data_IF_134591984612
#
_entry.id   IF_134591984612
#
_cell.length_a   1.000
_cell.length_b   1.000
_cell.length_c   1.000
_cell.angle_alpha   90.00
_cell.angle_beta   90.00
_cell.angle_gamma   90.00
#
_symmetry.space_group_name_H-M   'P 1'
#
loop_
_entity.id
_entity.type
_entity.pdbx_description
1 polymer ?
#
# COMPACT_ATOMS: atom_id res chain seq x y z
N UNK A 1 -69.88 -17.11 -61.22
CA UNK A 1 -70.62 -18.82 -61.89
C UNK A 1 -70.07 -19.21 -60.41
N UNK A 2 -70.25 -20.03 -59.42
CA UNK A 2 -70.26 -21.24 -58.56
C UNK A 2 -70.34 -22.25 -59.08
N UNK A 3 -69.64 -23.52 -58.60
CA UNK A 3 -70.16 -23.48 -56.86
C UNK A 3 -69.33 -24.10 -55.99
N UNK A 4 -69.22 -23.55 -54.21
CA UNK A 4 -69.49 -24.59 -53.49
C UNK A 4 -69.01 -26.11 -53.24
N UNK A 5 -68.00 -26.13 -52.47
CA UNK A 5 -67.72 -27.40 -52.19
C UNK A 5 -67.20 -27.66 -50.42
N UNK A 6 -68.32 -27.96 -49.54
CA UNK A 6 -67.92 -27.97 -47.81
C UNK A 6 -67.65 -29.97 -48.04
N UNK A 7 -66.24 -29.62 -46.87
CA UNK A 7 -66.25 -30.69 -46.07
C UNK A 7 -66.12 -30.79 -45.09
N UNK A 8 -66.22 -31.16 -43.90
CA UNK A 8 -65.87 -31.14 -42.40
C UNK A 8 -65.37 -32.07 -41.95
N UNK A 9 -64.72 -32.31 -40.73
CA UNK A 9 -63.56 -32.09 -40.05
C UNK A 9 -63.15 -32.92 -39.53
N UNK A 10 -61.65 -33.45 -39.61
CA UNK A 10 -61.44 -34.60 -38.54
C UNK A 10 -60.00 -34.15 -37.26
N UNK A 11 -60.69 -35.02 -36.23
CA UNK A 11 -59.68 -35.09 -34.93
C UNK A 11 -58.90 -33.76 -34.28
N UNK A 12 -58.84 -33.70 -33.07
CA UNK A 12 -58.42 -33.32 -32.14
C UNK A 12 -57.34 -34.19 -31.72
N UNK A 13 -55.95 -34.36 -31.84
CA UNK A 13 -54.99 -35.31 -31.42
C UNK A 13 -54.29 -34.04 -30.08
N UNK A 14 -54.74 -34.35 -28.52
CA UNK A 14 -54.32 -33.66 -27.48
C UNK A 14 -52.57 -34.09 -27.43
N UNK A 15 -52.02 -33.08 -27.24
CA UNK A 15 -50.38 -33.72 -27.36
C UNK A 15 -50.32 -33.27 -25.41
N UNK A 16 -50.03 -33.82 -24.94
CA UNK A 16 -49.61 -33.62 -23.44
C UNK A 16 -48.90 -32.48 -23.58
N UNK A 17 -49.04 -31.26 -23.25
CA UNK A 17 -47.68 -30.45 -22.51
C UNK A 17 -47.00 -30.96 -21.39
N UNK A 18 -45.68 -31.52 -21.46
CA UNK A 18 -44.80 -31.74 -20.59
C UNK A 18 -44.43 -30.41 -19.95
N UNK A 19 -45.20 -30.60 -18.79
CA UNK A 19 -44.28 -28.95 -17.69
C UNK A 19 -43.03 -29.57 -17.13
N UNK A 20 -41.94 -29.01 -17.95
CA UNK A 20 -40.36 -29.16 -17.71
C UNK A 20 -40.08 -27.97 -16.48
N UNK A 21 -40.50 -28.50 -14.89
CA UNK A 21 -40.06 -28.25 -13.55
C UNK A 21 -38.70 -27.79 -14.06
N UNK A 22 -38.14 -26.47 -14.21
CA UNK A 22 -36.44 -26.73 -13.91
C UNK A 22 -36.67 -26.49 -12.26
N UNK A 23 -35.83 -26.96 -11.73
CA UNK A 23 -35.37 -27.16 -10.52
C UNK A 23 -33.84 -26.37 -10.95
N UNK A 24 -34.46 -24.67 -10.46
CA UNK A 24 -32.98 -23.90 -10.25
C UNK A 24 -32.31 -24.66 -9.29
N UNK A 25 -31.68 -25.03 -9.07
CA UNK A 25 -30.61 -25.58 -7.89
C UNK A 25 -29.40 -24.24 -7.64
N UNK A 26 -30.36 -23.30 -6.84
CA UNK A 26 -29.55 -21.85 -6.57
C UNK A 26 -28.46 -23.05 -6.04
N UNK A 27 -26.77 -22.93 -6.83
CA UNK A 27 -25.63 -23.05 -6.05
C UNK A 27 -25.32 -21.77 -5.47
N UNK A 28 -25.94 -21.38 -4.10
CA UNK A 28 -25.28 -20.58 -3.43
C UNK A 28 -23.51 -20.84 -3.65
N UNK A 29 -23.07 -19.57 -4.35
CA UNK A 29 -22.07 -19.26 -4.14
C UNK A 29 -21.27 -18.92 -2.79
N UNK A 30 -20.21 -19.73 -2.32
CA UNK A 30 -19.30 -19.48 -1.05
C UNK A 30 -19.35 -18.05 -1.52
N UNK A 31 -19.15 -17.51 -0.68
CA UNK A 31 -18.99 -15.72 -0.98
C UNK A 31 -17.82 -16.03 -0.17
N UNK A 32 -16.55 -15.23 -1.33
CA UNK A 32 -15.25 -15.66 -1.33
C UNK A 32 -14.62 -14.46 -0.34
N UNK A 33 -13.87 -15.27 0.93
CA UNK A 33 -13.42 -13.88 1.74
C UNK A 33 -11.79 -13.52 1.29
N UNK A 34 -11.88 -12.38 1.28
CA UNK A 34 -10.53 -11.92 1.06
C UNK A 34 -9.51 -11.05 2.00
N UNK A 35 -8.79 -11.08 2.39
CA UNK A 35 -8.29 -10.29 3.47
C UNK A 35 -6.88 -9.74 3.18
N UNK A 36 -5.98 -8.68 4.09
CA UNK A 36 -4.92 -8.58 4.12
C UNK A 36 -4.44 -7.95 5.33
N UNK A 37 -3.24 -8.36 5.99
CA UNK A 37 -2.48 -7.88 7.25
C UNK A 37 -1.72 -6.52 6.98
N UNK A 38 -2.70 -6.11 8.20
CA UNK A 38 -2.45 -4.55 7.76
C UNK A 38 -1.02 -4.24 9.09
N UNK A 39 -1.39 -3.54 9.74
CA UNK A 39 -0.02 -2.83 11.07
C UNK A 39 -0.43 -3.90 12.24
N UNK A 40 0.80 -4.17 12.50
CA UNK A 40 0.87 -5.51 13.53
C UNK A 40 1.80 -4.74 14.25
N UNK A 41 1.17 -4.20 15.90
CA UNK A 41 1.67 -3.75 17.03
C UNK A 41 2.55 -4.54 18.09
N UNK A 42 2.70 -4.46 19.30
CA UNK A 42 3.16 -5.03 20.22
C UNK A 42 2.07 -6.10 20.88
N UNK A 43 0.39 -5.18 20.77
CA UNK A 43 -0.60 -5.72 21.39
C UNK A 43 -1.88 -5.59 20.62
N UNK A 44 -1.85 -5.41 19.35
CA UNK A 44 -2.53 -5.38 18.28
C UNK A 44 -2.32 -5.84 16.97
N UNK A 45 -3.17 -5.91 16.02
CA UNK A 45 -3.50 -6.28 14.61
C UNK A 45 -4.20 -5.67 13.81
N UNK A 46 -4.23 -4.92 12.56
CA UNK A 46 -5.11 -4.08 11.85
C UNK A 46 -5.75 -5.17 10.82
N UNK A 47 -6.83 -6.03 10.41
CA UNK A 47 -6.74 -7.03 9.41
C UNK A 47 -7.78 -5.99 8.24
N UNK A 48 -7.57 -6.01 7.06
CA UNK A 48 -8.77 -5.93 6.52
C UNK A 48 -9.59 -6.72 5.96
N UNK A 49 -10.60 -6.98 5.59
CA UNK A 49 -11.43 -8.27 5.10
C UNK A 49 -12.56 -7.54 4.22
N UNK A 50 -12.29 -8.21 2.74
CA UNK A 50 -13.74 -7.86 2.07
C UNK A 50 -14.51 -9.27 1.56
N UNK A 51 -15.56 -9.00 1.11
CA UNK A 51 -16.37 -10.28 0.71
C UNK A 51 -17.68 -9.71 -0.61
N UNK A 52 -18.22 -10.57 -1.25
CA UNK A 52 -19.04 -10.43 -2.09
C UNK A 52 -20.32 -9.12 -2.15
N UNK A 53 -20.86 -9.21 -0.81
CA UNK A 53 -22.02 -8.71 -0.10
C UNK A 53 -21.66 -8.09 1.03
N UNK A 54 -22.68 -7.26 1.51
CA UNK A 54 -22.31 -6.79 3.28
C UNK A 54 -22.55 -8.17 4.14
N UNK A 55 -22.02 -8.26 5.08
CA UNK A 55 -21.92 -9.73 5.57
C UNK A 55 -20.82 -9.09 6.69
N UNK A 56 -21.65 -9.95 8.50
CA UNK A 56 -20.74 -10.06 9.28
C UNK A 56 -19.48 -10.83 9.12
N UNK A 57 -18.70 -10.22 9.27
CA UNK A 57 -17.36 -10.90 9.35
C UNK A 57 -16.40 -10.87 10.48
N UNK A 58 -15.56 -12.22 10.68
CA UNK A 58 -14.88 -12.05 11.79
C UNK A 58 -13.51 -12.40 12.18
N UNK A 59 -12.58 -12.31 12.53
CA UNK A 59 -11.30 -12.76 13.12
C UNK A 59 -11.25 -13.69 14.00
N UNK A 60 -11.46 -15.16 13.92
CA UNK A 60 -10.81 -15.89 15.13
C UNK A 60 -9.11 -16.15 15.17
N UNK A 61 -8.65 -15.56 16.54
CA UNK A 61 -7.51 -15.95 16.80
C UNK A 61 -7.20 -16.96 17.91
N UNK A 62 -6.13 -17.49 17.61
CA UNK A 62 -5.49 -18.76 19.23
C UNK A 62 -4.52 -18.52 18.72
N UNK A 63 -3.33 -19.03 19.95
CA UNK A 63 -2.57 -19.79 19.93
C UNK A 63 -1.72 -20.91 19.51
N UNK A 64 -1.07 -21.38 19.30
CA UNK A 64 -0.48 -22.57 17.96
C UNK A 64 -0.60 -23.64 18.96
N UNK A 65 -1.41 -24.30 18.42
CA UNK A 65 -1.49 -25.88 19.50
C UNK A 65 -2.48 -25.95 20.71
N UNK A 66 -2.99 -24.66 21.25
CA UNK A 66 -3.56 -23.92 21.99
C UNK A 66 -4.79 -24.94 21.68
N UNK A 67 -5.61 -25.61 23.25
CA UNK A 67 -7.04 -26.07 23.21
C UNK A 67 -8.31 -24.78 23.72
N UNK A 68 -7.39 -24.07 24.36
CA UNK A 68 -8.27 -22.99 24.71
C UNK A 68 -9.56 -22.18 23.21
N UNK A 69 -10.25 -21.90 23.74
CA UNK A 69 -11.58 -20.88 22.63
C UNK A 69 -10.55 -20.01 22.30
N UNK A 70 -10.92 -19.74 20.70
CA UNK A 70 -10.73 -18.97 19.98
C UNK A 70 -10.97 -17.62 20.46
N UNK A 71 -10.35 -16.39 20.58
CA UNK A 71 -10.99 -15.30 20.63
C UNK A 71 -11.22 -14.99 19.25
N UNK A 72 -12.24 -13.89 19.45
CA UNK A 72 -13.22 -13.61 17.91
C UNK A 72 -13.59 -12.35 17.97
N UNK A 73 -13.14 -11.55 16.98
CA UNK A 73 -13.18 -10.02 16.99
C UNK A 73 -14.59 -10.09 15.73
N UNK A 74 -15.10 -9.25 15.71
CA UNK A 74 -16.16 -9.09 14.14
C UNK A 74 -16.24 -7.48 13.92
N UNK A 75 -16.64 -7.29 12.67
CA UNK A 75 -17.26 -5.82 11.93
C UNK A 75 -18.01 -6.69 10.91
N UNK A 76 -19.29 -5.57 10.48
CA UNK A 76 -19.64 -6.03 9.22
C UNK A 76 -19.09 -5.27 8.10
N UNK A 77 -19.12 -5.61 6.61
CA UNK A 77 -18.54 -5.28 5.40
C UNK A 77 -19.52 -4.23 5.27
N UNK A 78 -18.90 -3.01 4.35
CA UNK A 78 -19.83 -1.65 3.78
C UNK A 78 -19.67 -1.85 2.57
N UNK A 79 -20.67 -1.57 1.53
CA UNK A 79 -21.36 -2.15 0.68
C UNK A 79 -20.24 -0.52 0.07
N UNK A 80 -20.86 0.47 0.84
CA UNK A 80 -20.10 1.46 0.23
C UNK A 80 -18.66 1.22 0.16
N UNK A 81 -17.57 0.36 0.41
CA UNK A 81 -16.35 0.50 0.88
C UNK A 81 -15.94 -0.47 -0.01
N UNK A 82 -16.66 -1.20 -1.09
CA UNK A 82 -16.58 -2.40 -1.93
C UNK A 82 -16.48 -3.63 -1.20
N UNK A 83 -17.45 -3.21 -0.03
CA UNK A 83 -18.04 -4.90 0.51
C UNK A 83 -16.57 -5.23 1.42
N UNK A 84 -15.94 -4.38 2.14
CA UNK A 84 -14.83 -4.34 2.84
C UNK A 84 -15.10 -3.26 4.30
N UNK A 85 -14.16 -3.93 5.24
CA UNK A 85 -13.76 -3.95 6.35
C UNK A 85 -12.60 -3.90 7.01
N UNK A 86 -12.01 -2.85 8.38
CA UNK A 86 -10.76 -3.29 9.18
C UNK A 86 -11.41 -3.33 10.04
N UNK A 87 -10.95 -4.71 10.59
CA UNK A 87 -10.93 -5.65 12.13
C UNK A 87 -10.20 -5.31 13.16
N UNK A 88 -10.21 -4.67 14.17
CA UNK A 88 -9.03 -4.26 15.03
C UNK A 88 -8.54 -5.41 16.10
N UNK A 89 -8.02 -5.96 16.00
CA UNK A 89 -7.61 -7.49 17.17
C UNK A 89 -6.47 -6.98 17.97
N UNK A 90 -7.41 -6.94 19.37
CA UNK A 90 -6.48 -6.19 20.45
C UNK A 90 -6.15 -7.30 21.46
N UNK A 91 -5.43 -6.83 22.51
CA UNK A 91 -5.00 -7.50 23.87
C UNK A 91 -4.46 -8.91 23.10
N UNK A 92 -3.91 -9.10 22.67
CA UNK A 92 -2.09 -9.75 22.10
C UNK A 92 -1.00 -9.52 23.27
N UNK A 93 -0.42 -10.60 23.19
CA UNK A 93 1.36 -10.34 23.95
C UNK A 93 2.07 -10.16 22.98
N UNK A 94 2.91 -9.41 23.40
CA UNK A 94 4.18 -9.29 22.45
C UNK A 94 5.04 -10.42 22.40
N UNK A 95 5.87 -10.14 21.14
CA UNK A 95 6.41 -11.35 21.00
C UNK A 95 6.44 -12.33 20.41
N UNK A 96 4.95 -12.66 20.40
CA UNK A 96 3.60 -14.13 20.12
C UNK A 96 3.19 -13.89 19.00
N UNK A 97 3.25 -15.46 18.63
CA UNK A 97 2.78 -15.75 17.22
C UNK A 97 1.71 -16.42 17.47
N UNK A 98 0.43 -15.94 16.71
CA UNK A 98 -0.60 -16.51 16.77
C UNK A 98 -1.24 -16.63 15.09
N UNK A 99 -2.12 -17.86 15.50
CA UNK A 99 -3.04 -18.24 13.94
C UNK A 99 -3.76 -17.12 14.05
N UNK A 100 -4.30 -17.46 13.02
CA UNK A 100 -5.46 -16.22 12.53
C UNK A 100 -6.37 -16.81 11.99
N UNK A 101 -7.76 -17.00 11.72
CA UNK A 101 -8.72 -17.30 10.30
C UNK A 101 -9.53 -16.58 10.10
N UNK A 102 -9.86 -15.69 8.82
CA UNK A 102 -11.06 -15.10 8.48
C UNK A 102 -12.31 -15.74 8.67
N UNK A 103 -13.10 -15.80 8.85
CA UNK A 103 -15.01 -16.20 8.59
C UNK A 103 -15.76 -15.34 8.38
N UNK A 104 -16.66 -15.94 7.89
CA UNK A 104 -18.29 -14.96 7.39
C UNK A 104 -19.17 -15.50 8.82
N UNK A 105 -19.92 -14.49 9.26
CA UNK A 105 -20.88 -15.36 10.18
C UNK A 105 -21.85 -16.04 9.93
N UNK A 106 -22.30 -17.03 10.40
CA UNK A 106 -23.09 -17.88 9.88
C UNK A 106 -23.38 -18.03 8.55
N UNK A 107 -22.28 -18.29 8.16
CA UNK A 107 -22.29 -19.11 6.70
C UNK A 107 -22.56 -20.56 6.79
N UNK A 108 -23.14 -21.42 5.97
CA UNK A 108 -23.94 -22.51 5.89
C UNK A 108 -22.71 -22.98 5.34
N UNK A 109 -21.46 -23.43 5.48
CA UNK A 109 -20.21 -23.94 4.92
C UNK A 109 -19.03 -24.06 4.86
N UNK A 110 -18.23 -24.58 4.81
CA UNK A 110 -17.11 -24.53 5.23
C UNK A 110 -16.06 -23.24 4.93
N UNK A 111 -16.57 -22.41 5.84
CA UNK A 111 -15.43 -21.19 6.37
C UNK A 111 -13.83 -21.71 5.75
N UNK A 112 -13.17 -20.73 5.40
CA UNK A 112 -12.07 -21.28 4.74
C UNK A 112 -11.27 -21.84 5.91
N UNK A 113 -11.10 -22.93 5.88
CA UNK A 113 -10.09 -23.73 6.49
C UNK A 113 -8.72 -23.30 6.81
N UNK A 114 -8.65 -22.59 5.68
CA UNK A 114 -7.05 -22.07 5.89
C UNK A 114 -6.46 -21.14 6.71
N UNK A 115 -5.35 -21.69 7.79
CA UNK A 115 -5.18 -20.77 8.66
C UNK A 115 -3.77 -20.18 8.47
N UNK A 116 -4.10 -18.75 8.60
CA UNK A 116 -2.60 -17.68 8.65
C UNK A 116 -2.08 -17.16 9.84
N UNK A 117 -0.93 -17.19 10.21
CA UNK A 117 -0.19 -16.52 11.08
C UNK A 117 0.32 -14.99 10.97
N UNK A 118 0.51 -14.33 12.41
CA UNK A 118 0.68 -13.09 12.51
C UNK A 118 1.61 -13.51 13.98
N UNK A 119 3.12 -12.33 13.70
CA UNK A 119 3.41 -12.63 15.03
C UNK A 119 3.22 -10.73 15.79
N UNK A 120 3.20 -10.66 16.59
CA UNK A 120 3.20 -9.56 17.50
C UNK A 120 4.60 -9.08 17.74
N UNK A 121 5.00 -7.68 17.70
CA UNK A 121 6.40 -7.34 17.49
C UNK A 121 6.77 -7.56 19.00
N UNK A 122 7.78 -7.86 19.41
CA UNK A 122 8.95 -7.94 20.81
C UNK A 122 8.84 -6.57 21.64
N UNK A 123 8.76 -7.06 22.63
CA UNK A 123 9.11 -6.09 23.93
C UNK A 123 10.58 -5.96 24.20
N UNK A 124 11.54 -5.72 23.22
CA UNK A 124 12.80 -6.21 23.61
C UNK A 124 13.59 -4.68 24.41
N UNK A 125 12.83 -3.69 23.94
CA UNK A 125 13.85 -2.44 24.74
C UNK A 125 13.82 -2.83 26.66
N UNK A 126 15.37 -2.09 26.48
CA UNK A 126 15.84 -2.60 28.03
C UNK A 126 16.28 -3.86 28.11
N UNK A 127 15.69 -4.66 27.46
CA UNK A 127 15.74 -6.12 28.06
C UNK A 127 16.92 -7.29 26.79
N UNK A 128 16.84 -7.01 25.67
CA UNK A 128 18.16 -7.96 24.33
C UNK A 128 17.99 -6.53 23.44
N UNK A 129 19.01 -7.19 22.50
CA UNK A 129 19.17 -6.62 21.15
C UNK A 129 17.86 -6.45 20.68
N UNK A 130 17.79 -5.51 19.78
CA UNK A 130 16.72 -4.86 18.53
C UNK A 130 16.14 -5.96 17.94
N UNK A 131 15.17 -6.78 17.56
CA UNK A 131 14.97 -7.91 16.61
C UNK A 131 15.54 -7.51 14.93
N UNK A 132 16.45 -8.60 14.52
CA UNK A 132 17.13 -8.17 12.81
C UNK A 132 15.53 -8.25 12.04
N UNK A 133 14.98 -7.77 11.02
CA UNK A 133 14.02 -7.99 10.31
C UNK A 133 14.01 -7.48 8.85
N UNK A 134 13.30 -7.84 7.90
CA UNK A 134 13.51 -7.60 6.43
C UNK A 134 11.98 -6.67 5.87
N UNK A 135 12.78 -5.42 5.17
CA UNK A 135 10.85 -4.74 4.59
C UNK A 135 11.31 -5.16 3.07
N UNK A 136 10.57 -4.96 3.15
CA UNK A 136 10.01 -5.29 0.74
C UNK A 136 9.54 -3.43 0.81
N UNK A 137 9.80 -3.36 -0.25
CA UNK A 137 9.32 -1.76 -0.73
C UNK A 137 9.18 -1.60 -2.52
N UNK A 138 8.01 -1.01 -2.42
CA UNK A 138 7.98 -1.10 -4.31
C UNK A 138 6.59 -0.04 -4.00
N UNK A 139 6.43 0.66 -5.80
CA UNK A 139 5.80 1.75 -6.06
C UNK A 139 5.08 1.30 -7.58
N UNK A 140 4.41 2.40 -8.30
CA UNK A 140 3.61 2.49 -9.56
C UNK A 140 3.33 0.51 -9.91
N UNK A 141 2.42 0.09 -8.75
CA UNK A 141 1.74 -1.22 -9.05
C UNK A 141 0.38 -0.62 -10.28
N UNK A 142 0.49 -0.71 -11.82
CA UNK A 142 -0.59 -0.71 -12.32
C UNK A 142 -1.23 -2.28 -12.72
N UNK A 143 -2.65 -2.41 -12.58
CA UNK A 143 -3.40 -2.93 -12.89
C UNK A 143 -4.13 -2.81 -14.56
N UNK A 144 -3.60 -3.38 -15.30
CA UNK A 144 -4.62 -3.51 -16.41
C UNK A 144 -6.08 -3.54 -16.28
N UNK A 145 -6.52 -2.81 -16.80
CA UNK A 145 -8.37 -2.93 -17.34
C UNK A 145 -8.78 -2.79 -18.37
N UNK A 146 -8.58 -3.56 -19.86
CA UNK A 146 -8.71 -3.33 -20.85
C UNK A 146 -9.79 -2.33 -21.62
N UNK A 147 -11.28 -2.70 -20.64
CA UNK A 147 -12.09 -1.95 -20.75
C UNK A 147 -12.15 -0.45 -20.60
N UNK A 148 -11.28 0.32 -19.65
CA UNK A 148 -10.97 1.88 -19.18
C UNK A 148 -9.25 2.06 -19.08
N UNK A 149 -8.48 0.93 -19.91
CA UNK A 149 -7.28 1.62 -20.14
C UNK A 149 -7.08 2.23 -21.72
N UNK A 150 -6.05 2.88 -21.75
CA UNK A 150 -6.03 3.93 -22.82
C UNK A 150 -5.44 2.78 -23.90
N UNK A 151 -5.95 2.99 -24.96
CA UNK A 151 -5.72 2.28 -26.30
C UNK A 151 -4.36 2.09 -26.05
N UNK A 152 -4.22 0.80 -26.77
CA UNK A 152 -2.26 0.56 -27.26
C UNK A 152 -2.31 -0.79 -26.68
N UNK A 153 -0.98 -0.71 -26.51
CA UNK A 153 0.20 -1.94 -25.66
C UNK A 153 0.10 -1.54 -24.34
N UNK A 154 -0.33 -2.56 -23.82
CA UNK A 154 -0.81 -2.84 -21.99
C UNK A 154 0.31 -1.74 -21.29
N UNK A 155 -0.02 -1.31 -20.29
CA UNK A 155 1.05 -0.16 -19.37
C UNK A 155 1.58 -1.11 -18.06
N UNK A 156 0.56 -1.66 -17.93
CA UNK A 156 1.54 -2.59 -16.68
C UNK A 156 1.76 -4.20 -17.28
N UNK A 157 2.10 -4.80 -16.32
CA UNK A 157 2.50 -6.74 -17.14
C UNK A 157 2.28 -7.64 -16.17
N UNK A 158 2.75 -8.45 -16.19
CA UNK A 158 2.37 -9.88 -15.47
C UNK A 158 2.90 -9.14 -14.25
N UNK A 159 1.81 -10.09 -12.98
CA UNK A 159 2.36 -9.96 -11.20
C UNK A 159 3.04 -10.49 -10.76
N UNK A 160 3.98 -11.68 -11.41
CA UNK A 160 4.82 -12.36 -11.18
C UNK A 160 5.65 -11.84 -9.78
N UNK A 161 6.06 -10.39 -10.12
CA UNK A 161 6.52 -9.94 -8.81
C UNK A 161 6.58 -9.30 -7.69
N UNK A 162 5.19 -9.92 -7.21
CA UNK A 162 4.41 -9.72 -5.89
C UNK A 162 4.75 -11.72 -5.24
N UNK A 163 4.72 -12.52 -6.02
CA UNK A 163 5.07 -13.67 -5.60
C UNK A 163 6.62 -13.73 -5.26
N UNK A 164 7.50 -13.11 -6.06
CA UNK A 164 8.86 -13.11 -5.83
C UNK A 164 8.82 -12.29 -4.75
N UNK A 165 8.58 -11.36 -4.14
CA UNK A 165 8.71 -10.46 -2.91
C UNK A 165 8.12 -11.59 -1.93
N UNK A 166 6.59 -11.94 -1.76
CA UNK A 166 6.63 -13.22 -1.13
C UNK A 166 7.72 -13.94 -0.88
N UNK A 167 8.29 -14.76 -1.81
CA UNK A 167 9.23 -15.77 -1.68
C UNK A 167 10.94 -14.69 -0.88
N UNK A 168 11.00 -13.55 -1.08
CA UNK A 168 11.93 -13.08 -0.36
C UNK A 168 11.52 -13.51 1.13
N UNK A 169 10.48 -13.60 1.81
CA UNK A 169 9.95 -13.59 3.06
C UNK A 169 10.48 -12.80 4.26
N UNK A 170 9.50 -10.95 3.66
CA UNK A 170 9.64 -9.80 4.36
C UNK A 170 9.03 -10.24 6.02
N UNK A 171 9.44 -9.20 6.63
CA UNK A 171 8.81 -9.10 7.85
C UNK A 171 7.39 -8.01 7.91
N UNK A 172 7.91 -7.32 6.80
CA UNK A 172 6.49 -6.26 6.65
C UNK A 172 6.93 -6.18 5.00
N UNK A 173 5.84 -5.23 4.54
CA UNK A 173 6.15 -4.80 3.04
C UNK A 173 5.28 -3.16 3.37
N UNK A 174 6.45 -2.22 2.17
CA UNK A 174 5.48 -1.11 2.15
C UNK A 174 5.38 -0.31 0.85
N UNK A 175 4.06 -0.43 0.48
CA UNK A 175 3.79 0.26 -0.24
C UNK A 175 4.35 1.90 -0.75
N UNK A 176 4.86 2.17 -1.47
CA UNK A 176 5.20 3.90 -1.78
C UNK A 176 4.41 4.55 -2.56
N UNK A 177 3.60 4.30 -2.72
CA UNK A 177 2.30 4.88 -3.88
C UNK A 177 1.72 4.85 -5.14
N UNK A 178 1.25 4.56 -5.85
CA UNK A 178 0.53 4.43 -6.98
C UNK A 178 0.28 2.65 -6.81
N UNK A 179 -0.12 2.83 -5.40
CA UNK A 179 -0.66 1.50 -5.19
C UNK A 179 -1.87 0.93 -6.25
N UNK A 180 -2.74 1.76 -6.99
CA UNK A 180 -3.79 1.53 -7.42
C UNK A 180 -3.66 2.82 -8.84
N UNK A 181 -4.03 2.40 -9.84
CA UNK A 181 -4.07 3.76 -10.74
C UNK A 181 -5.88 3.96 -11.04
N UNK A 182 -5.87 5.38 -10.79
CA UNK A 182 -7.55 5.77 -11.29
C UNK A 182 -7.02 6.19 -12.93
N UNK A 183 -8.80 5.90 -13.43
CA UNK A 183 -8.79 6.07 -14.78
C UNK A 183 -9.64 7.28 -14.79
N UNK A 184 -9.48 7.98 -16.05
CA UNK A 184 -10.86 8.84 -16.42
C UNK A 184 -12.28 8.51 -16.05
N UNK A 185 -12.74 7.26 -15.93
CA UNK A 185 -13.96 7.07 -15.44
C UNK A 185 -13.88 7.14 -14.16
N UNK A 186 -13.15 7.08 -13.42
CA UNK A 186 -12.84 6.83 -11.64
C UNK A 186 -13.09 7.58 -11.05
N UNK A 187 -12.46 9.21 -11.60
CA UNK A 187 -12.59 10.63 -11.29
C UNK A 187 -13.93 11.31 -10.73
N UNK A 188 -15.00 10.76 -11.05
CA UNK A 188 -16.17 11.52 -10.44
C UNK A 188 -17.22 10.84 -9.96
N UNK A 189 -16.61 9.97 -9.34
CA UNK A 189 -17.96 8.40 -8.67
C UNK A 189 -16.83 7.73 -7.26
N UNK A 190 -17.09 7.90 -6.20
CA UNK A 190 -16.60 7.18 -4.95
C UNK A 190 -16.65 5.96 -5.22
N UNK A 191 -17.77 5.62 -5.78
CA UNK A 191 -17.85 4.02 -6.20
C UNK A 191 -16.80 3.18 -6.96
N UNK A 192 -16.43 4.10 -7.67
CA UNK A 192 -15.19 4.03 -8.98
C UNK A 192 -14.08 4.17 -8.35
N UNK A 193 -13.51 4.81 -7.59
CA UNK A 193 -12.53 4.68 -7.23
C UNK A 193 -12.13 3.71 -6.05
N UNK A 194 -13.45 2.73 -5.10
CA UNK A 194 -13.36 1.91 -4.27
C UNK A 194 -13.42 0.17 -5.39
N UNK A 195 -13.93 1.25 -6.62
CA UNK A 195 -13.80 -0.27 -7.55
C UNK A 195 -12.38 -0.45 -8.19
N UNK A 196 -11.45 1.12 -8.47
CA UNK A 196 -9.94 0.56 -8.62
C UNK A 196 -9.54 -0.17 -7.94
N UNK A 197 -9.33 -0.37 -6.29
CA UNK A 197 -9.10 -0.85 -5.26
C UNK A 197 -9.60 -2.00 -5.01
N UNK A 198 -10.48 -2.54 -5.35
CA UNK A 198 -11.09 -3.92 -5.27
C UNK A 198 -10.64 -4.54 -6.59
N UNK A 199 -10.44 -4.04 -7.97
CA UNK A 199 -9.92 -4.61 -9.17
C UNK A 199 -8.08 -5.07 -9.03
N UNK A 200 -8.05 -3.98 -8.05
CA UNK A 200 -6.57 -4.22 -8.08
C UNK A 200 -6.26 -5.12 -6.98
N UNK A 201 -6.68 -5.40 -6.03
CA UNK A 201 -6.70 -6.17 -4.67
C UNK A 201 -7.50 -7.55 -5.17
N UNK A 202 -8.15 -7.93 -6.71
CA UNK A 202 -8.64 -8.77 -6.91
C UNK A 202 -7.40 -9.85 -7.68
N UNK A 203 -6.02 -9.21 -7.62
CA UNK A 203 -5.23 -9.90 -8.47
C UNK A 203 -4.58 -10.86 -7.34
N UNK A 204 -4.93 -12.47 -8.10
CA UNK A 204 -3.96 -13.89 -7.25
C UNK A 204 -2.81 -13.55 -6.56
N UNK A 205 -1.98 -12.86 -7.17
CA UNK A 205 -0.46 -12.34 -6.82
C UNK A 205 0.04 -11.39 -6.09
N UNK A 206 -1.13 -10.51 -5.88
CA UNK A 206 -1.14 -9.25 -4.94
C UNK A 206 -1.84 -9.59 -3.66
N UNK A 207 -3.14 -10.20 -3.83
CA UNK A 207 -3.45 -11.10 -2.23
C UNK A 207 -2.48 -12.27 -1.80
N UNK A 208 -1.49 -12.79 -2.42
CA UNK A 208 -0.52 -13.56 -2.19
C UNK A 208 0.26 -12.82 -1.27
N UNK A 209 0.57 -11.44 -1.72
CA UNK A 209 1.44 -10.49 -0.51
C UNK A 209 0.48 -10.01 0.17
N UNK A 210 -0.59 -9.55 0.11
CA UNK A 210 -1.44 -8.99 1.06
C UNK A 210 -1.47 -9.82 2.83
N UNK A 211 -1.57 -11.58 2.26
CA UNK A 211 -2.04 -12.11 3.11
C UNK A 211 -0.32 -12.44 3.74
N UNK A 212 0.57 -12.48 3.41
CA UNK A 212 2.14 -13.11 3.93
C UNK A 212 2.72 -12.16 5.06
N UNK A 213 2.50 -10.89 4.65
CA UNK A 213 3.03 -9.71 6.01
C UNK A 213 2.14 -8.79 5.77
N UNK A 214 2.51 -8.02 7.09
CA UNK A 214 2.14 -6.93 7.34
C UNK A 214 2.14 -6.14 6.20
N UNK A 215 1.44 -5.10 5.63
CA UNK A 215 1.05 -4.15 4.38
C UNK A 215 1.03 -2.84 4.71
N UNK A 216 1.52 -1.93 4.61
CA UNK A 216 1.62 -0.63 5.37
C UNK A 216 1.90 0.07 3.72
N UNK A 217 1.07 1.49 3.57
CA UNK A 217 1.09 1.72 2.36
C UNK A 217 1.00 3.89 2.56
N UNK A 218 2.03 4.26 1.80
CA UNK A 218 1.68 5.75 1.21
C UNK A 218 0.65 6.20 0.04
N UNK A 219 0.42 7.40 -0.32
CA UNK A 219 -0.12 7.16 -1.80
C UNK A 219 0.21 8.12 -2.74
N UNK A 220 0.02 8.05 -4.18
CA UNK A 220 0.81 9.48 -4.51
C UNK A 220 -0.49 9.94 -5.45
N UNK A 221 -0.07 10.61 -6.50
CA UNK A 221 -1.03 11.11 -7.60
C UNK A 221 -1.89 10.16 -8.42
N UNK A 222 -1.47 9.20 -8.65
CA UNK A 222 -2.83 7.85 -8.89
C UNK A 222 -3.64 6.88 -8.52
N UNK A 223 -3.10 7.20 -6.95
CA UNK A 223 -4.30 7.34 -5.77
C UNK A 223 -5.12 8.26 -5.45
N UNK A 224 -4.79 9.42 -5.57
CA UNK A 224 -4.84 10.25 -5.18
C UNK A 224 -6.27 11.01 -5.95
N UNK A 225 -5.54 11.04 -7.78
CA UNK A 225 -6.68 11.64 -8.37
C UNK A 225 -5.86 11.33 -10.00
N UNK A 226 -5.97 12.49 -10.52
CA UNK A 226 -5.30 12.66 -12.17
C UNK A 226 -4.25 12.52 -11.82
N UNK A 227 -3.46 12.32 -12.85
CA UNK A 227 -1.75 12.30 -13.16
C UNK A 227 -1.21 13.85 -12.66
N UNK A 228 -0.24 14.33 -11.74
CA UNK A 228 0.11 15.29 -11.27
C UNK A 228 -0.81 15.84 -10.06
N UNK A 229 -1.57 15.64 -9.87
CA UNK A 229 -2.58 16.02 -9.06
C UNK A 229 -2.52 16.73 -8.05
N UNK A 230 -2.68 17.82 -7.14
CA UNK A 230 -2.31 18.49 -5.90
C UNK A 230 -3.94 18.48 -4.81
N UNK A 231 -3.59 19.05 -4.11
CA UNK A 231 -5.07 19.50 -3.37
C UNK A 231 -6.28 20.18 -3.52
N UNK A 232 -5.69 20.68 -4.86
CA UNK A 232 -7.10 21.68 -5.85
C UNK A 232 -7.96 20.17 -6.25
N UNK A 233 -7.29 19.32 -5.91
CA UNK A 233 -8.35 18.15 -7.12
C UNK A 233 -9.82 17.71 -6.00
N UNK A 234 -10.73 18.33 -6.58
CA UNK A 234 -11.88 18.52 -5.86
C UNK A 234 -12.61 17.26 -5.21
N UNK A 235 -12.46 15.92 -5.45
CA UNK A 235 -12.96 14.86 -4.79
C UNK A 235 -11.97 14.49 -3.87
N UNK A 236 -10.71 15.22 -2.82
CA UNK A 236 -9.64 14.32 -2.55
C UNK A 236 -9.83 13.90 -1.37
N UNK A 237 -11.10 14.35 -0.98
CA UNK A 237 -11.95 13.68 0.49
C UNK A 237 -12.69 12.13 -0.08
N UNK A 238 -12.67 11.94 -0.95
CA UNK A 238 -13.45 10.77 -1.40
C UNK A 238 -11.80 9.89 -1.72
N UNK A 239 -11.14 10.05 -2.01
CA UNK A 239 -9.94 9.56 -2.10
C UNK A 239 -9.07 9.40 -1.01
N UNK A 240 -8.69 10.52 0.09
CA UNK A 240 -9.00 9.83 1.25
C UNK A 240 -9.86 9.34 2.03
N UNK A 241 -10.97 8.92 2.04
CA UNK A 241 -11.87 8.03 2.48
C UNK A 241 -11.75 6.96 2.03
N UNK A 242 -11.71 6.30 0.43
CA UNK A 242 -11.43 5.03 0.21
C UNK A 242 -9.79 4.74 0.42
N UNK A 243 -8.96 5.37 0.64
CA UNK A 243 -7.65 4.82 0.87
C UNK A 243 -7.64 4.45 2.78
N UNK A 244 -8.23 5.29 3.46
CA UNK A 244 -8.61 4.92 4.55
C UNK A 244 -9.61 3.40 4.44
N UNK A 245 -10.17 3.41 4.12
CA UNK A 245 -11.16 2.02 3.60
C UNK A 245 -10.51 0.78 3.46
N UNK A 246 -9.03 0.92 2.70
CA UNK A 246 -8.90 0.00 2.02
C UNK A 246 -7.05 -0.48 2.67
N UNK A 247 -6.48 0.50 3.19
CA UNK A 247 -5.00 0.61 4.08
C UNK A 247 -5.29 0.41 5.75
N UNK A 248 -4.88 -0.75 6.26
CA UNK A 248 -5.34 -0.58 7.69
C UNK A 248 -3.73 -0.48 8.48
N UNK A 249 -3.57 0.87 7.99
CA UNK A 249 -2.06 1.71 8.77
C UNK A 249 -2.67 2.30 10.17
N UNK A 250 -1.38 2.10 10.62
CA UNK A 250 -1.71 2.46 12.14
C UNK A 250 -2.37 3.41 12.61
N UNK A 251 -2.46 4.51 11.43
CA UNK A 251 -3.55 5.66 12.00
C UNK A 251 -3.44 6.25 10.87
N UNK A 252 -4.26 7.64 10.92
CA UNK A 252 -3.83 8.26 9.42
C UNK A 252 -4.38 9.93 9.96
N UNK A 253 -3.24 11.02 9.44
CA UNK A 253 -2.99 12.37 9.62
C UNK A 253 -3.19 12.89 11.36
N UNK A 254 -3.04 13.86 11.56
CA UNK A 254 -3.43 14.69 12.68
C UNK A 254 -4.80 14.76 13.14
N UNK A 255 -4.92 15.75 14.07
CA UNK A 255 -6.58 16.43 14.16
C UNK A 255 -6.85 17.03 12.97
N UNK A 256 -8.34 16.70 12.82
CA UNK A 256 -8.68 17.60 11.89
C UNK A 256 -8.88 19.11 12.24
N UNK A 257 -9.19 19.40 13.07
CA UNK A 257 -9.11 20.87 13.51
C UNK A 257 -8.18 22.01 13.14
N UNK A 258 -6.64 21.55 13.22
CA UNK A 258 -5.75 22.05 12.74
C UNK A 258 -5.16 21.95 11.51
N UNK A 259 -5.90 21.42 10.28
CA UNK A 259 -5.36 21.02 9.17
C UNK A 259 -4.60 19.71 8.78
N UNK A 260 -4.75 19.04 9.98
CA UNK A 260 -3.96 17.97 9.70
C UNK A 260 -4.77 16.20 9.24
N UNK A 261 -5.43 16.91 8.12
CA UNK A 261 -6.00 15.64 7.34
C UNK A 261 -5.12 15.51 6.41
N UNK A 262 -4.98 14.29 5.77
CA UNK A 262 -4.03 13.43 5.06
C UNK A 262 -4.03 11.78 5.82
N UNK A 263 -2.79 11.39 5.12
CA UNK A 263 -2.74 9.53 5.25
C UNK A 263 -1.56 9.66 6.04
N UNK A 264 -0.80 10.64 6.74
CA UNK A 264 0.74 10.58 7.51
C UNK A 264 0.09 9.99 8.60
N UNK A 265 1.24 9.50 8.98
CA UNK A 265 1.54 8.11 10.26
C UNK A 265 2.81 7.91 10.49
N UNK A 266 2.68 7.71 11.51
CA UNK A 266 4.16 7.22 12.34
C UNK A 266 4.09 5.74 12.97
N UNK A 267 5.28 5.00 13.00
CA UNK A 267 5.34 3.82 14.01
C UNK A 267 6.39 3.89 13.76
N UNK A 268 6.77 2.88 14.81
CA UNK A 268 8.06 1.78 15.26
C UNK A 268 7.67 0.62 14.94
N UNK A 269 8.96 0.01 13.94
CA UNK A 269 9.20 -1.67 13.70
C UNK A 269 10.55 -2.01 14.34
N UNK A 270 10.81 -3.03 15.45
CA UNK A 270 12.11 -3.15 16.10
C UNK A 270 12.78 -2.10 16.75
N UNK A 271 13.99 -1.09 16.02
CA UNK A 271 14.50 -0.11 16.02
C UNK A 271 14.48 1.05 15.02
N UNK A 272 13.80 0.74 14.44
CA UNK A 272 13.45 1.33 13.26
C UNK A 272 11.95 2.27 13.27
N UNK A 273 12.15 3.77 12.97
CA UNK A 273 11.11 4.60 12.91
C UNK A 273 10.80 4.93 12.06
N UNK A 274 9.30 4.45 11.28
CA UNK A 274 8.58 4.79 9.99
C UNK A 274 7.91 5.84 9.61
N UNK A 275 8.11 7.00 9.30
CA UNK A 275 7.62 8.26 8.85
C UNK A 275 6.52 8.14 7.36
N UNK A 276 5.39 7.75 6.99
CA UNK A 276 4.58 7.44 6.14
C UNK A 276 4.17 9.24 5.99
N UNK A 277 4.52 9.81 5.13
CA UNK A 277 4.19 11.24 4.21
C UNK A 277 3.13 11.37 3.56
N UNK A 278 2.45 12.27 3.48
CA UNK A 278 1.03 12.83 2.91
C UNK A 278 1.65 13.90 1.76
N UNK A 279 2.14 13.61 0.39
CA UNK A 279 3.06 14.50 -0.67
C UNK A 279 1.37 14.70 -1.71
N UNK A 280 0.20 14.50 -1.11
CA UNK A 280 -0.93 15.34 -2.01
C UNK A 280 -1.82 16.07 -1.50
N UNK A 281 -2.49 15.42 -0.38
CA UNK A 281 -3.68 16.34 -0.10
C UNK A 281 -3.26 17.92 0.26
N UNK A 282 -2.14 18.46 0.93
CA UNK A 282 -2.03 19.93 1.11
C UNK A 282 -1.40 20.39 0.14
N UNK A 283 -0.93 19.56 -1.13
CA UNK A 283 0.21 20.15 -2.12
C UNK A 283 0.00 21.30 -2.51
N UNK A 284 0.77 22.16 -3.13
CA UNK A 284 0.33 23.39 -4.26
C UNK A 284 0.88 23.08 -5.50
N UNK A 285 0.50 23.85 -6.25
CA UNK A 285 1.42 23.84 -7.43
C UNK A 285 2.55 24.56 -7.05
N UNK A 286 3.61 24.24 -7.51
CA UNK A 286 5.20 24.53 -7.51
C UNK A 286 5.66 25.90 -7.86
N UNK A 287 4.99 26.55 -8.26
CA UNK A 287 5.36 28.09 -8.31
C UNK A 287 4.42 29.03 -7.38
N UNK A 288 4.74 30.32 -6.56
CA UNK A 288 4.10 30.90 -6.30
C UNK A 288 3.33 31.82 -6.85
N UNK A 289 1.58 31.36 -6.62
CA UNK A 289 0.36 31.88 -6.88
C UNK A 289 -0.19 32.52 -5.71
N UNK A 290 -0.56 33.85 -6.18
CA UNK A 290 -1.09 34.53 -5.16
C UNK A 290 -0.82 34.73 -4.05
N UNK A 291 0.65 34.70 -4.54
CA UNK A 291 1.51 35.21 -2.93
C UNK A 291 1.83 34.02 -1.42
N UNK A 292 1.19 32.47 -1.93
CA UNK A 292 0.91 31.08 -1.61
C UNK A 292 2.55 30.70 -1.78
N UNK A 293 3.23 30.31 -0.95
CA UNK A 293 4.53 29.59 -1.14
C UNK A 293 4.28 28.26 -1.36
N UNK A 294 4.68 27.51 -2.40
CA UNK A 294 5.12 26.36 -2.81
C UNK A 294 5.54 25.41 -1.69
N UNK A 295 4.57 24.29 -1.38
CA UNK A 295 4.50 23.38 -0.64
C UNK A 295 4.15 22.29 -0.95
N UNK A 296 4.76 20.64 -0.59
CA UNK A 296 4.42 19.30 -0.70
C UNK A 296 3.06 18.85 0.40
N UNK A 297 3.74 19.28 1.54
CA UNK A 297 3.36 18.43 2.94
C UNK A 297 2.28 19.30 3.47
N UNK A 298 2.48 20.97 3.24
CA UNK A 298 2.00 21.72 3.78
C UNK A 298 2.30 22.15 5.54
N UNK A 299 1.60 23.03 6.15
CA UNK A 299 2.47 23.26 7.40
C UNK A 299 2.50 22.70 9.10
N UNK A 300 1.32 22.19 9.06
CA UNK A 300 0.83 21.27 9.74
C UNK A 300 1.45 19.98 9.99
N UNK A 301 1.62 19.67 8.80
CA UNK A 301 2.35 18.31 8.52
C UNK A 301 3.98 18.52 8.64
N UNK A 302 4.60 19.34 7.90
CA UNK A 302 5.68 19.59 8.12
C UNK A 302 6.21 19.66 9.44
N UNK A 303 5.71 20.71 9.97
CA UNK A 303 6.10 21.02 11.32
C UNK A 303 5.90 19.94 12.11
N UNK A 304 4.86 18.86 11.93
CA UNK A 304 5.00 17.36 12.59
C UNK A 304 6.46 16.60 12.55
N UNK A 305 6.05 16.49 11.30
CA UNK A 305 7.72 15.62 10.38
C UNK A 305 8.84 15.68 11.64
N UNK A 306 9.14 17.01 11.32
CA UNK A 306 10.44 18.00 11.97
C UNK A 306 10.54 17.62 13.34
N UNK A 307 9.62 17.58 14.28
CA UNK A 307 9.43 17.45 15.43
C UNK A 307 9.44 15.75 15.76
N UNK A 308 8.55 15.29 15.37
CA UNK A 308 8.84 13.53 15.37
C UNK A 308 10.35 13.18 14.81
N UNK A 309 10.56 13.39 14.09
CA UNK A 309 12.47 13.32 13.77
C UNK A 309 13.37 13.25 14.60
N UNK A 310 12.90 15.01 15.46
CA UNK A 310 13.82 15.07 16.64
C UNK A 310 13.63 14.66 17.73
N UNK A 311 12.81 14.13 17.95
CA UNK A 311 12.26 12.94 19.45
C UNK A 311 12.61 12.19 18.98
N UNK A 312 12.93 10.81 17.94
CA UNK A 312 13.13 9.70 17.40
C UNK A 312 14.50 9.39 17.79
N UNK A 313 14.13 8.29 19.04
CA UNK A 313 15.70 7.86 19.54
C UNK A 313 16.08 6.06 18.58
N UNK A 314 15.15 5.89 17.09
CA UNK A 314 15.72 5.14 16.30
C UNK A 314 17.01 4.69 15.97
N UNK A 315 17.49 4.01 15.26
CA UNK A 315 18.47 3.84 15.20
C UNK A 315 18.59 4.24 13.44
N UNK A 316 16.94 3.96 12.91
CA UNK A 316 17.21 4.40 11.45
C UNK A 316 15.86 5.18 11.29
N UNK A 317 15.78 6.36 10.98
CA UNK A 317 14.20 7.20 10.60
C UNK A 317 13.86 7.15 9.00
N UNK A 318 13.23 5.73 8.65
CA UNK A 318 12.45 5.51 7.35
C UNK A 318 11.59 6.63 6.98
N UNK A 319 11.74 7.16 5.86
CA UNK A 319 10.93 8.79 5.27
C UNK A 319 10.37 8.72 4.04
N UNK A 320 8.91 7.86 4.26
CA UNK A 320 8.52 7.19 3.00
C UNK A 320 7.58 8.63 2.06
N UNK A 321 7.81 8.92 1.17
CA UNK A 321 7.29 10.19 0.41
C UNK A 321 7.29 9.81 -1.24
N UNK A 322 5.94 10.20 -2.10
CA UNK A 322 5.50 9.49 -3.51
C UNK A 322 6.83 9.49 -4.06
N UNK A 323 6.81 11.10 -4.50
CA UNK A 323 8.22 11.81 -5.60
C UNK A 323 9.84 12.07 -4.62
N UNK A 324 11.10 12.06 -5.79
CA UNK A 324 12.07 12.11 -5.47
C UNK A 324 12.44 13.16 -4.54
N UNK A 325 13.03 12.82 -3.31
CA UNK A 325 13.34 13.93 -2.18
C UNK A 325 14.74 14.62 -2.46
N UNK A 326 16.30 13.86 -2.71
CA UNK A 326 17.23 14.30 -2.58
C UNK A 326 17.43 14.76 -4.00
N UNK A 327 17.46 13.82 -4.89
CA UNK A 327 17.26 14.27 -6.58
C UNK A 327 17.11 15.97 -7.42
N UNK A 328 18.21 16.14 -7.43
CA UNK A 328 18.96 17.85 -7.30
C UNK A 328 18.48 18.33 -8.53
N UNK A 329 17.52 17.66 -9.40
CA UNK A 329 16.79 18.41 -10.68
C UNK A 329 15.20 18.48 -10.49
N UNK A 330 15.37 20.05 -10.43
CA UNK A 330 14.32 20.69 -10.54
C UNK A 330 13.09 19.74 -12.11
N UNK A 331 12.52 18.61 -11.80
CA UNK A 331 12.05 18.33 -13.20
C UNK A 331 10.83 17.38 -12.36
N UNK A 332 9.99 17.17 -13.42
CA UNK A 332 8.12 16.58 -13.41
C UNK A 332 8.16 16.60 -11.07
N UNK A 333 8.02 15.31 -11.40
CA UNK A 333 7.90 15.95 -9.21
C UNK A 333 8.44 15.95 -8.11
N UNK A 334 9.39 16.07 -8.67
CA UNK A 334 10.55 16.03 -7.75
C UNK A 334 10.85 17.15 -6.38
N UNK A 335 11.01 16.72 -5.38
CA UNK A 335 10.84 17.84 -3.86
C UNK A 335 11.41 19.33 -4.59
N UNK A 336 13.00 18.47 -5.69
CA UNK A 336 13.63 20.06 -5.91
C UNK A 336 12.84 20.79 -6.66
N UNK A 337 11.25 20.82 -7.06
CA UNK A 337 10.48 21.98 -7.47
C UNK A 337 10.59 22.79 -6.07
N UNK A 338 10.26 22.27 -5.05
CA UNK A 338 9.70 22.74 -3.91
C UNK A 338 10.84 23.34 -2.90
N UNK A 339 11.83 23.85 -3.56
CA UNK A 339 13.19 24.43 -2.91
C UNK A 339 13.16 24.92 -1.60
N UNK A 340 12.42 26.08 -1.05
CA UNK A 340 11.96 25.85 0.38
C UNK A 340 11.94 25.52 1.54
N UNK A 341 10.69 24.63 0.75
CA UNK A 341 10.04 23.54 2.38
C UNK A 341 11.43 22.48 2.55
N UNK A 342 11.77 22.03 1.05
CA UNK A 342 12.99 21.00 1.41
C UNK A 342 14.46 21.13 1.74
N UNK A 343 14.64 22.61 1.74
CA UNK A 343 15.55 23.23 2.51
C UNK A 343 15.44 23.46 3.63
N UNK A 344 13.88 23.58 4.64
CA UNK A 344 14.10 23.55 5.55
C UNK A 344 14.10 22.03 6.07
N UNK A 345 13.26 20.84 5.78
CA UNK A 345 14.22 20.04 5.68
C UNK A 345 15.41 19.23 6.40
N UNK A 346 16.29 19.87 4.91
CA UNK A 346 17.22 18.88 5.33
C UNK A 346 18.31 19.88 6.15
N UNK A 347 18.13 21.46 6.32
CA UNK A 347 18.86 22.51 6.89
C UNK A 347 18.16 22.11 8.98
N UNK A 348 17.34 21.54 9.00
CA UNK A 348 16.94 20.83 10.18
C UNK A 348 17.50 19.82 11.17
N UNK A 349 17.48 18.58 9.94
CA UNK A 349 17.92 17.67 10.18
C UNK A 349 19.62 17.61 10.20
N UNK A 350 20.83 18.68 9.63
CA UNK A 350 21.76 18.80 9.82
C UNK A 350 22.03 19.59 11.02
N UNK A 351 21.42 21.04 11.21
CA UNK A 351 21.19 21.49 12.45
C UNK A 351 21.09 20.82 13.66
N UNK A 352 20.53 19.63 13.72
CA UNK A 352 19.52 18.89 14.74
C UNK A 352 20.59 18.06 15.05
N UNK A 353 21.75 17.39 14.06
CA UNK A 353 22.62 16.53 13.91
C UNK A 353 21.39 15.22 13.64
N UNK A 354 20.58 14.97 13.42
CA UNK A 354 19.48 13.49 13.09
C UNK A 354 20.61 13.01 12.35
N UNK A 355 20.42 11.40 12.79
CA UNK A 355 21.24 10.67 12.18
C UNK A 355 20.12 9.72 11.72
N UNK A 356 20.92 8.78 10.85
CA UNK A 356 19.94 7.56 10.46
C UNK A 356 18.44 7.96 9.56
N UNK A 357 19.01 9.11 8.73
CA UNK A 357 17.70 9.35 8.02
C UNK A 357 17.95 8.86 6.56
N UNK A 358 16.47 7.99 6.31
CA UNK A 358 16.73 7.36 4.75
C UNK A 358 15.25 8.23 4.24
N UNK A 359 15.22 8.12 3.36
CA UNK A 359 13.89 8.58 2.22
C UNK A 359 13.68 7.36 1.31
N UNK A 360 12.43 6.88 1.53
CA UNK A 360 12.02 5.92 0.53
C UNK A 360 11.19 6.62 -0.79
N UNK A 361 11.14 6.77 -1.63
CA UNK A 361 10.63 7.06 -2.77
C UNK A 361 9.91 6.60 -3.88
N UNK A 362 9.27 6.65 -4.83
CA UNK A 362 8.47 6.15 -5.97
C UNK A 362 8.22 6.78 -7.21
N UNK A 363 7.43 6.94 -7.97
CA UNK A 363 6.94 7.95 -8.97
C UNK A 363 7.61 7.88 -10.00
N UNK A 364 9.01 7.47 -10.29
CA UNK A 364 9.64 8.10 -11.57
C UNK A 364 9.77 6.79 -12.38
N UNK A 365 9.15 5.73 -12.30
CA UNK A 365 9.07 4.83 -12.89
C UNK A 365 10.87 4.07 -13.62
N UNK A 366 11.65 4.47 -12.45
CA UNK A 366 12.92 4.08 -12.35
C UNK A 366 13.58 3.63 -11.33
N UNK A 367 14.54 3.18 -10.88
CA UNK A 367 15.04 3.10 -9.33
C UNK A 367 16.12 3.80 -9.40
N UNK A 368 16.78 4.32 -8.38
CA UNK A 368 18.00 4.93 -8.33
C UNK A 368 18.22 4.83 -6.49
N UNK A 369 19.90 5.23 -5.78
CA UNK A 369 20.07 5.58 -4.88
C UNK A 369 20.52 7.05 -5.46
N UNK A 370 20.13 8.07 -4.28
CA UNK A 370 20.97 8.98 -3.77
C UNK A 370 21.57 9.50 -2.11
N UNK A 371 22.82 9.80 -2.31
CA UNK A 371 23.38 10.26 -1.25
C UNK A 371 23.81 11.86 -0.77
N UNK A 372 23.52 12.26 0.35
CA UNK A 372 23.92 13.82 0.35
C UNK A 372 24.52 13.23 1.97
N UNK A 373 25.75 14.04 1.50
CA UNK A 373 26.76 13.93 3.00
C UNK A 373 26.59 15.13 4.02
N UNK A 374 26.30 14.99 4.69
CA UNK A 374 26.10 15.92 5.98
C UNK A 374 27.31 16.64 6.76
N UNK A 375 27.51 17.60 7.79
CA UNK A 375 28.26 17.74 8.56
C UNK A 375 28.06 16.26 10.01
N UNK A 376 29.09 16.19 10.48
CA UNK A 376 29.89 15.11 11.62
C UNK A 376 29.71 13.96 11.15
N UNK A 377 29.93 13.45 9.81
CA UNK A 377 29.91 12.24 9.59
C UNK A 377 28.32 11.71 9.45
N UNK A 378 27.29 12.81 9.25
CA UNK A 378 26.45 12.16 9.02
C UNK A 378 26.26 12.47 7.46
N UNK A 379 24.90 11.76 7.03
CA UNK A 379 24.04 11.94 5.95
C UNK A 379 22.84 11.19 5.14
N UNK A 380 22.35 11.63 4.36
CA UNK A 380 20.98 11.25 4.28
C UNK A 380 21.01 10.61 2.95
N UNK A 381 20.69 9.30 3.02
CA UNK A 381 20.03 8.43 1.68
C UNK A 381 18.69 9.22 1.42
N UNK A 382 18.20 8.95 -0.25
CA UNK A 382 16.89 8.56 -0.70
C UNK A 382 17.19 7.50 -2.01
N UNK A 383 15.86 6.53 -1.49
CA UNK A 383 16.18 5.23 -2.10
C UNK A 383 14.77 5.23 -2.96
N UNK A 384 14.62 5.32 -4.02
CA UNK A 384 13.84 5.36 -5.18
C UNK A 384 13.51 3.78 -5.68
N UNK A 385 12.40 3.43 -5.86
CA UNK A 385 11.82 1.53 -6.16
C UNK A 385 10.94 1.65 -6.53
N UNK A 386 10.60 2.02 -8.09
CA UNK A 386 9.83 2.27 -8.95
C UNK A 386 10.31 1.62 -10.14
N UNK A 387 9.35 1.24 -10.71
CA UNK A 387 7.98 0.68 -11.09
C UNK A 387 8.27 -0.83 -10.53
N UNK A 388 6.84 -1.64 -9.72
CA UNK A 388 6.65 -2.98 -9.30
C UNK A 388 6.23 -3.79 -10.66
N UNK A 389 4.89 -3.31 -11.20
CA UNK A 389 4.49 -3.75 -12.59
C UNK A 389 4.12 -2.45 -14.03
N UNK A 390 4.31 -1.33 -13.78
CA UNK A 390 3.84 -0.88 -14.63
C UNK A 390 5.03 -0.07 -15.43
N UNK A 391 5.03 0.43 -16.58
CA UNK A 391 6.06 0.59 -17.30
C UNK A 391 7.54 1.10 -16.86
N UNK A 392 8.49 0.47 -16.86
CA UNK A 392 9.81 1.35 -16.63
C UNK A 392 10.41 1.83 -17.56
N UNK A 393 10.86 2.97 -17.59
CA UNK A 393 11.87 4.19 -18.13
C UNK A 393 13.03 3.97 -17.98
N UNK A 394 13.94 4.32 -19.28
CA UNK A 394 15.48 4.50 -19.37
C UNK A 394 15.89 5.40 -18.63
N UNK A 395 17.21 5.36 -18.43
CA UNK A 395 17.86 6.94 -18.04
C UNK A 395 17.59 7.59 -18.42
N UNK A 396 17.26 9.10 -18.17
CA UNK A 396 16.86 10.44 -18.69
C UNK A 396 18.15 11.42 -18.79
N UNK A 397 18.45 12.56 -19.41
CA UNK A 397 19.68 13.18 -19.25
C UNK A 397 19.65 13.99 -17.70
N UNK A 398 18.73 13.65 -16.91
CA UNK A 398 18.89 14.61 -15.83
C UNK A 398 19.63 14.37 -15.16
N UNK A 399 20.41 15.34 -14.14
CA UNK A 399 21.91 15.26 -13.59
C UNK A 399 21.04 15.38 -12.14
N UNK A 400 21.44 14.54 -11.50
CA UNK A 400 21.00 14.53 -9.72
C UNK A 400 22.14 14.34 -9.40
N UNK A 401 22.91 15.21 -9.22
CA UNK A 401 24.06 15.21 -8.41
C UNK A 401 24.45 14.60 -6.69
N UNK A 402 23.14 13.83 -6.50
CA UNK A 402 23.63 12.91 -5.38
C UNK A 402 23.65 11.61 -5.47
N UNK A 403 23.49 11.14 -6.92
CA UNK A 403 23.05 10.07 -8.12
C UNK A 403 24.05 9.05 -6.77
N UNK A 404 24.21 8.23 -6.51
CA UNK A 404 25.13 6.64 -6.33
C UNK A 404 25.59 6.33 -7.68
N UNK A 405 26.69 6.12 -7.58
CA UNK A 405 27.53 5.31 -9.29
C UNK A 405 27.02 4.07 -8.99
N UNK A 406 26.13 3.76 -10.24
CA UNK A 406 26.34 2.20 -10.80
C UNK A 406 24.38 1.33 -10.41
N UNK A 407 23.63 2.82 -9.47
CA UNK A 407 22.35 2.08 -8.82
C UNK A 407 20.97 3.05 -9.97
N UNK A 408 21.48 3.37 -10.63
CA UNK A 408 19.95 3.46 -11.75
C UNK A 408 19.92 2.26 -12.05
N UNK A 409 18.35 1.80 -11.74
CA UNK A 409 17.73 0.86 -12.26
C UNK A 409 16.44 1.10 -12.82
N UNK A 410 16.40 0.68 -14.62
CA UNK A 410 15.86 0.75 -15.86
C UNK A 410 14.55 -0.42 -16.04
N UNK A 411 14.22 -1.05 -15.37
CA UNK A 411 13.63 -2.28 -15.55
C UNK A 411 12.72 -2.48 -14.12
N UNK A 412 11.75 -3.32 -14.12
CA UNK A 412 10.65 -3.66 -12.94
C UNK A 412 11.30 -4.56 -11.90
N UNK A 413 11.19 -3.46 -10.88
CA UNK A 413 12.00 -3.60 -9.74
C UNK A 413 11.00 -3.77 -8.26
N UNK A 414 11.65 -4.49 -7.10
CA UNK A 414 11.85 -4.24 -6.05
C UNK A 414 12.39 -3.88 -4.95
N UNK A 415 12.49 -3.56 -4.18
CA UNK A 415 13.89 -3.22 -2.91
C UNK A 415 13.74 -4.19 -1.91
N UNK A 416 14.83 -4.60 -1.16
CA UNK A 416 14.84 -5.42 0.31
C UNK A 416 15.37 -4.60 0.99
N UNK A 417 15.05 -3.91 2.53
CA UNK A 417 16.25 -3.49 3.38
C UNK A 417 16.07 -4.48 4.53
N UNK A 418 17.15 -4.81 5.23
CA UNK A 418 17.73 -5.94 6.14
C UNK A 418 18.25 -5.19 7.07
N UNK A 419 17.49 -5.03 8.62
CA UNK A 419 18.01 -4.53 9.55
C UNK A 419 18.60 -5.37 10.16
N UNK A 420 19.75 -5.37 10.38
CA UNK A 420 20.89 -6.81 11.28
C UNK A 420 21.85 -6.17 12.64
N UNK A 421 21.94 -6.70 13.55
CA UNK A 421 22.92 -6.74 14.30
C UNK A 421 22.68 -5.86 15.64
N UNK A 422 23.66 -5.89 16.32
CA UNK A 422 23.76 -5.93 17.58
C UNK A 422 23.64 -4.12 17.44
N UNK A 423 23.15 -3.41 19.11
CA UNK A 423 23.60 -2.09 19.38
C UNK A 423 24.11 -1.62 19.20
N UNK A 424 24.38 -0.23 18.93
CA UNK A 424 25.33 0.43 17.77
C UNK A 424 26.72 -0.22 17.38
N UNK A 425 25.91 -1.59 16.67
CA UNK A 425 26.28 -1.82 15.28
C UNK A 425 25.64 -2.49 14.39
N UNK A 426 24.49 -1.67 14.09
CA UNK A 426 23.35 -2.17 13.19
C UNK A 426 23.89 -2.37 11.71
N UNK A 427 23.09 -2.62 10.85
CA UNK A 427 23.39 -2.27 9.66
C UNK A 427 22.46 -2.53 8.81
N UNK A 428 22.22 -1.23 8.15
CA UNK A 428 21.27 -1.56 6.92
C UNK A 428 21.75 -1.89 5.74
N UNK A 429 20.75 -3.11 4.87
CA UNK A 429 21.38 -3.81 3.96
C UNK A 429 20.74 -3.22 2.73
N UNK A 430 20.57 -2.26 2.01
CA UNK A 430 19.64 -1.95 0.53
C UNK A 430 19.71 -3.18 -0.29
N UNK A 431 18.69 -3.91 -1.15
CA UNK A 431 18.85 -4.96 -1.84
C UNK A 431 17.76 -4.47 -3.54
N UNK A 432 18.00 -4.20 -4.11
CA UNK A 432 17.26 -4.07 -5.04
C UNK A 432 16.79 -5.28 -6.44
N UNK A 433 16.49 -5.94 -6.91
CA UNK A 433 15.94 -6.41 -7.02
C UNK A 433 14.92 -6.70 -8.47
N UNK A 434 15.65 -7.37 -9.27
CA UNK A 434 14.56 -7.14 -11.10
C UNK A 434 13.12 -7.95 -10.37
N UNK A 435 11.76 -7.94 -11.25
CA UNK A 435 11.07 -9.06 -11.18
C UNK A 435 10.93 -10.20 -10.82
N UNK A 436 12.27 -10.78 -11.36
CA UNK A 436 12.36 -12.42 -11.11
C UNK A 436 13.79 -12.73 -9.52
N UNK A 437 13.83 -11.59 -9.31
CA UNK A 437 14.25 -11.51 -7.71
C UNK A 437 15.73 -11.80 -7.66
N UNK A 438 16.53 -11.20 -8.75
CA UNK A 438 17.66 -11.20 -8.79
C UNK A 438 17.91 -9.83 -8.53
N UNK A 439 19.38 -9.59 -7.34
CA UNK A 439 20.01 -8.67 -6.83
C UNK A 439 20.74 -8.10 -8.28
N UNK A 440 20.16 -7.08 -8.50
CA UNK A 440 20.70 -6.05 -9.25
C UNK A 440 21.87 -5.05 -9.08
N UNK A 441 21.81 -4.48 -7.20
CA UNK A 441 23.00 -4.24 -6.77
C UNK A 441 22.58 -4.02 -5.23
N UNK A 442 23.77 -3.88 -4.59
CA UNK A 442 23.37 -3.98 -3.14
C UNK A 442 24.07 -2.66 -1.98
N UNK A 443 23.72 -2.47 -1.44
CA UNK A 443 24.52 -1.25 -0.52
C UNK A 443 23.94 -1.36 0.66
N UNK A 444 25.33 -1.49 1.75
CA UNK A 444 25.22 -1.75 3.14
C UNK A 444 25.54 0.01 3.78
N UNK A 445 25.01 0.03 4.41
CA UNK A 445 24.88 1.45 5.27
C UNK A 445 24.87 1.08 7.17
N UNK A 446 26.08 1.87 7.61
CA UNK A 446 26.41 1.34 8.76
C UNK A 446 25.83 2.42 9.85
N UNK A 447 25.39 1.97 10.73
CA UNK A 447 24.47 2.76 12.28
C UNK A 447 26.05 4.09 11.97
N UNK A 448 25.67 5.52 12.18
CA UNK A 448 25.79 6.62 12.31
C UNK A 448 26.34 6.57 14.00
#
# INVERSE_FOLDING_TARGET
MYPLGFKHPSCLSARPFLLLLLLFLSTQAVSQIQHALGFVGMRSARIWVATDVEETVGIAVSLPGSKAPERIFKSTTIAKNGFSCIIDVEGLEPGTTYNYRPFIDNATGNDSEKIYTLTTQDLWQFRKDAPDFKLALGSCAFVNEPAYDRPGEPYGSEFHIFDTIVKKDPDLMLWLGDNIYLREVDFESYGSIVHRYSHTRSQKEIQNLLMHCPNLAIWDDHDFGPNDSNGSFVHKDWTLEAFKAFWPNPSFGLSTECGGQGIHTQFQFSDVDFFLLDNRFHRTWKDTLGGISPTILGETQLHWLVQALKQSQATFKLVAIGGQFLNSAAVDENYANYEEERSYILNFIERENIRGVVFLTGDRHRGELSYMPLKNDNGIYDLTVSPLTSKAYGISKEENKWRVENTITSVRHFATMEFTGKKKKRILTMNVCDSKGKILWTRDVPQW
#
